data_IF_783531573467
#
_entry.id   IF_783531573467
#
_cell.length_a   1.000
_cell.length_b   1.000
_cell.length_c   1.000
_cell.angle_alpha   90.00
_cell.angle_beta   90.00
_cell.angle_gamma   90.00
#
_symmetry.space_group_name_H-M   'P 1'
#
loop_
_entity.id
_entity.type
_entity.pdbx_description
1 polymer ?
#
# COMPACT_ATOMS: atom_id res chain seq x y z
N UNK A 1 -77.29 -35.71 -117.12
CA UNK A 1 -76.08 -36.95 -118.29
C UNK A 1 -74.72 -36.51 -117.39
N UNK A 2 -73.91 -37.19 -116.00
CA UNK A 2 -73.83 -38.81 -116.36
C UNK A 2 -74.01 -39.20 -115.17
N UNK A 3 -74.99 -39.98 -114.77
CA UNK A 3 -74.73 -40.74 -112.97
C UNK A 3 -74.01 -41.72 -113.02
N UNK A 4 -72.46 -41.43 -112.74
CA UNK A 4 -71.14 -42.54 -112.89
C UNK A 4 -71.66 -43.11 -111.71
N UNK A 5 -72.09 -44.46 -111.70
CA UNK A 5 -72.02 -45.41 -110.98
C UNK A 5 -71.28 -46.15 -110.53
N UNK A 6 -70.79 -45.52 -108.71
CA UNK A 6 -69.69 -46.24 -107.93
C UNK A 6 -69.45 -47.57 -107.60
N UNK A 7 -68.44 -48.00 -108.83
CA UNK A 7 -67.89 -49.35 -108.40
C UNK A 7 -67.52 -50.09 -107.49
N UNK A 8 -68.35 -50.79 -106.17
CA UNK A 8 -68.52 -51.47 -105.04
C UNK A 8 -66.42 -52.09 -104.86
N UNK A 9 -65.88 -51.60 -104.06
CA UNK A 9 -64.45 -51.48 -103.67
C UNK A 9 -64.91 -52.69 -102.66
N UNK A 10 -64.28 -54.17 -102.64
CA UNK A 10 -64.32 -55.03 -102.00
C UNK A 10 -64.02 -54.80 -100.47
N UNK A 11 -64.52 -55.56 -99.72
CA UNK A 11 -64.00 -55.52 -98.46
C UNK A 11 -63.05 -55.92 -97.91
N UNK A 12 -62.16 -56.86 -98.57
CA UNK A 12 -60.99 -56.85 -97.97
C UNK A 12 -59.75 -55.81 -98.33
N UNK A 13 -59.89 -55.01 -99.52
CA UNK A 13 -59.37 -53.93 -99.74
C UNK A 13 -59.49 -52.21 -98.56
N UNK A 14 -60.72 -52.30 -98.03
CA UNK A 14 -60.84 -51.58 -97.04
C UNK A 14 -60.09 -51.81 -95.66
N UNK A 15 -60.37 -52.65 -95.29
CA UNK A 15 -59.69 -53.30 -93.92
C UNK A 15 -57.94 -53.08 -94.40
N UNK A 16 -57.51 -53.15 -94.95
CA UNK A 16 -56.09 -52.96 -95.63
C UNK A 16 -55.65 -51.88 -95.49
N UNK A 17 -56.70 -50.78 -95.75
CA UNK A 17 -56.20 -49.37 -95.92
C UNK A 17 -56.19 -48.78 -94.63
N UNK A 18 -57.28 -49.87 -93.50
CA UNK A 18 -57.65 -49.39 -92.20
C UNK A 18 -56.26 -49.26 -91.71
N UNK A 19 -55.49 -50.62 -91.78
CA UNK A 19 -55.01 -51.59 -90.82
C UNK A 19 -53.49 -50.97 -90.80
N UNK A 20 -53.24 -49.96 -92.59
CA UNK A 20 -51.96 -49.35 -92.99
C UNK A 20 -52.25 -48.02 -92.91
N UNK A 21 -53.54 -47.32 -92.31
CA UNK A 21 -53.12 -45.56 -92.26
C UNK A 21 -53.47 -45.27 -90.52
N UNK A 22 -54.78 -45.83 -90.07
CA UNK A 22 -55.16 -45.67 -88.95
C UNK A 22 -55.09 -45.98 -87.69
N UNK A 23 -54.66 -47.35 -87.78
CA UNK A 23 -53.87 -48.11 -87.02
C UNK A 23 -52.37 -47.57 -85.84
N UNK A 24 -51.62 -47.51 -86.92
CA UNK A 24 -50.11 -46.83 -86.43
C UNK A 24 -50.62 -45.29 -85.53
N UNK A 25 -51.77 -44.29 -86.27
CA UNK A 25 -51.50 -42.63 -85.34
C UNK A 25 -52.35 -43.29 -84.35
N UNK A 26 -53.49 -44.28 -84.36
CA UNK A 26 -54.22 -44.24 -83.20
C UNK A 26 -53.15 -45.32 -81.71
N UNK A 27 -51.95 -46.17 -82.02
CA UNK A 27 -51.22 -46.53 -80.86
C UNK A 27 -50.26 -45.11 -80.61
N UNK A 28 -49.62 -44.37 -81.34
CA UNK A 28 -49.14 -42.96 -81.04
C UNK A 28 -50.17 -42.48 -80.42
N UNK A 29 -50.88 -42.08 -80.50
CA UNK A 29 -51.69 -41.28 -79.58
C UNK A 29 -52.04 -42.08 -78.37
N UNK A 30 -52.10 -43.16 -78.15
CA UNK A 30 -52.42 -43.96 -76.94
C UNK A 30 -51.42 -44.15 -75.91
N UNK A 31 -49.85 -43.71 -76.68
CA UNK A 31 -48.92 -44.24 -76.29
C UNK A 31 -48.50 -42.71 -75.58
N UNK A 32 -48.99 -41.63 -76.46
CA UNK A 32 -48.80 -40.12 -75.32
C UNK A 32 -49.70 -40.08 -74.47
N UNK A 33 -51.16 -40.69 -74.66
CA UNK A 33 -51.91 -40.71 -73.40
C UNK A 33 -51.16 -41.45 -72.13
N UNK A 34 -50.38 -42.53 -72.18
CA UNK A 34 -49.77 -43.16 -71.23
C UNK A 34 -48.65 -42.44 -70.83
N UNK A 35 -48.47 -41.80 -71.63
CA UNK A 35 -46.43 -41.57 -70.86
C UNK A 35 -47.55 -39.91 -70.07
N UNK A 36 -48.29 -39.26 -70.39
CA UNK A 36 -48.54 -38.23 -69.36
C UNK A 36 -49.10 -38.58 -69.03
N UNK A 37 -50.56 -39.75 -68.71
CA UNK A 37 -50.93 -40.40 -67.39
C UNK A 37 -50.02 -40.92 -66.36
N UNK A 38 -49.25 -41.94 -66.75
CA UNK A 38 -48.05 -42.23 -66.13
C UNK A 38 -46.97 -41.14 -65.18
N UNK A 39 -46.91 -39.90 -66.11
CA UNK A 39 -46.13 -38.68 -65.73
C UNK A 39 -46.97 -37.73 -64.78
N UNK A 40 -48.09 -37.63 -64.88
CA UNK A 40 -48.96 -37.19 -63.19
C UNK A 40 -48.89 -38.02 -62.43
N UNK A 41 -49.01 -39.21 -62.57
CA UNK A 41 -49.41 -40.40 -61.31
C UNK A 41 -47.87 -40.60 -60.63
N UNK A 42 -47.06 -40.19 -60.97
CA UNK A 42 -45.65 -40.56 -60.44
C UNK A 42 -44.30 -39.51 -60.38
N UNK A 43 -44.95 -38.05 -60.59
CA UNK A 43 -44.32 -36.76 -60.93
C UNK A 43 -44.93 -36.16 -59.18
N UNK A 44 -45.41 -37.05 -58.41
CA UNK A 44 -45.98 -35.91 -57.30
C UNK A 44 -44.81 -36.86 -56.53
N UNK A 45 -44.11 -35.05 -55.84
CA UNK A 45 -43.24 -34.97 -55.08
C UNK A 45 -42.37 -35.63 -54.84
N UNK A 46 -40.48 -34.74 -54.80
CA UNK A 46 -39.36 -35.44 -53.89
C UNK A 46 -40.02 -35.01 -52.52
N UNK A 47 -40.09 -35.98 -51.60
CA UNK A 47 -40.45 -36.39 -50.62
C UNK A 47 -38.87 -35.35 -49.51
N UNK A 48 -39.55 -34.41 -49.31
CA UNK A 48 -37.79 -33.80 -49.13
C UNK A 48 -37.78 -33.34 -47.60
N UNK A 49 -37.12 -34.46 -47.05
CA UNK A 49 -37.37 -34.15 -45.32
C UNK A 49 -35.90 -33.38 -45.22
N UNK A 50 -35.47 -32.54 -44.69
CA UNK A 50 -34.92 -31.49 -44.50
C UNK A 50 -34.53 -31.88 -43.19
N UNK A 51 -33.56 -32.15 -42.70
CA UNK A 51 -32.94 -32.37 -41.19
C UNK A 51 -32.27 -30.99 -41.15
N UNK A 52 -32.66 -29.88 -40.32
CA UNK A 52 -32.47 -28.86 -39.63
C UNK A 52 -31.06 -29.46 -38.36
N UNK A 53 -29.55 -29.37 -38.52
CA UNK A 53 -28.41 -29.24 -37.89
C UNK A 53 -28.46 -28.62 -37.06
N UNK A 54 -28.91 -28.60 -35.66
CA UNK A 54 -28.96 -27.18 -34.77
C UNK A 54 -27.38 -27.54 -33.93
N UNK A 55 -26.41 -26.99 -34.08
CA UNK A 55 -25.14 -26.72 -33.25
C UNK A 55 -25.56 -26.42 -31.41
N UNK A 56 -25.77 -27.07 -30.75
CA UNK A 56 -25.82 -27.02 -29.67
C UNK A 56 -24.80 -26.45 -28.53
N UNK A 57 -24.90 -25.59 -27.74
CA UNK A 57 -23.94 -25.17 -26.67
C UNK A 57 -24.81 -24.85 -25.59
N UNK A 58 -24.02 -25.98 -24.77
CA UNK A 58 -24.20 -26.01 -22.75
C UNK A 58 -23.75 -25.16 -22.40
N UNK A 59 -24.32 -24.38 -21.71
CA UNK A 59 -24.02 -23.40 -20.77
C UNK A 59 -23.84 -23.79 -19.66
N UNK A 60 -22.57 -23.61 -18.97
CA UNK A 60 -22.83 -24.18 -17.66
C UNK A 60 -21.82 -23.12 -16.57
N UNK A 61 -22.65 -22.94 -15.85
CA UNK A 61 -21.94 -21.99 -14.70
C UNK A 61 -20.73 -22.48 -14.39
N UNK A 62 -19.69 -21.38 -13.52
CA UNK A 62 -18.52 -21.29 -13.44
C UNK A 62 -18.01 -22.28 -12.21
N UNK A 63 -19.46 -21.57 -10.88
CA UNK A 63 -19.01 -21.66 -9.71
C UNK A 63 -20.91 -22.02 -9.27
N UNK A 64 -20.81 -23.22 -8.28
CA UNK A 64 -22.26 -23.53 -7.40
C UNK A 64 -22.66 -22.13 -7.06
N UNK A 65 -24.40 -21.98 -6.82
CA UNK A 65 -24.88 -21.05 -6.26
C UNK A 65 -26.49 -21.27 -6.64
N UNK A 66 -26.83 -20.36 -5.76
CA UNK A 66 -28.32 -19.51 -6.54
C UNK A 66 -28.63 -19.03 -7.37
N UNK A 67 -29.73 -19.62 -8.18
CA UNK A 67 -30.01 -18.37 -9.76
C UNK A 67 -30.55 -17.43 -8.93
N UNK A 68 -29.91 -16.20 -9.32
CA UNK A 68 -30.72 -14.75 -8.61
C UNK A 68 -31.60 -14.78 -9.98
N UNK A 69 -33.16 -13.54 -9.87
CA UNK A 69 -33.51 -13.43 -10.67
C UNK A 69 -32.96 -12.51 -11.55
N UNK A 70 -33.33 -12.38 -12.97
CA UNK A 70 -32.80 -11.38 -14.14
C UNK A 70 -33.66 -10.16 -13.64
N UNK A 71 -33.25 -8.99 -14.38
CA UNK A 71 -34.02 -8.06 -14.32
C UNK A 71 -35.06 -7.62 -15.68
N UNK A 72 -34.60 -8.40 -16.18
CA UNK A 72 -35.92 -8.94 -17.99
C UNK A 72 -37.03 -9.76 -17.53
N UNK A 73 -36.79 -10.59 -16.57
CA UNK A 73 -38.14 -11.53 -16.02
C UNK A 73 -37.32 -12.98 -16.65
N UNK A 74 -37.78 -14.25 -16.78
CA UNK A 74 -37.41 -15.23 -16.99
C UNK A 74 -37.92 -15.45 -18.19
N UNK A 75 -36.59 -16.67 -18.68
CA UNK A 75 -36.36 -16.95 -19.99
C UNK A 75 -37.39 -17.59 -20.82
N UNK A 76 -38.03 -17.34 -21.61
CA UNK A 76 -39.12 -17.97 -22.38
C UNK A 76 -38.08 -19.28 -23.33
N UNK A 77 -38.51 -20.56 -23.85
CA UNK A 77 -37.81 -21.42 -24.88
C UNK A 77 -37.60 -20.75 -25.84
N UNK A 78 -36.60 -20.29 -27.08
CA UNK A 78 -36.58 -20.07 -28.04
C UNK A 78 -36.36 -18.37 -28.11
N UNK A 79 -35.84 -17.69 -26.83
CA UNK A 79 -35.99 -16.41 -27.03
C UNK A 79 -34.46 -16.54 -27.58
N UNK A 80 -34.25 -15.22 -28.28
CA UNK A 80 -33.16 -14.87 -29.07
C UNK A 80 -32.31 -14.02 -27.59
N UNK A 81 -31.10 -14.43 -28.16
CA UNK A 81 -30.06 -13.65 -27.23
C UNK A 81 -28.60 -13.80 -28.31
N UNK A 82 -27.93 -12.25 -27.49
CA UNK A 82 -26.89 -11.52 -28.32
C UNK A 82 -25.25 -12.20 -27.42
N UNK A 83 -24.42 -12.23 -28.07
CA UNK A 83 -22.99 -12.20 -27.52
C UNK A 83 -22.85 -11.38 -26.63
N UNK A 84 -22.57 -11.71 -25.10
CA UNK A 84 -21.97 -11.51 -24.17
C UNK A 84 -23.43 -10.96 -22.84
N UNK A 85 -24.62 -11.43 -23.90
CA UNK A 85 -25.56 -11.05 -22.74
C UNK A 85 -25.85 -12.02 -21.59
N UNK A 86 -26.24 -11.58 -20.66
CA UNK A 86 -26.55 -12.19 -18.89
C UNK A 86 -27.64 -13.15 -19.38
N UNK A 87 -27.07 -14.59 -19.55
CA UNK A 87 -28.63 -15.18 -19.55
C UNK A 87 -28.97 -15.50 -17.96
N UNK A 88 -27.84 -16.36 -17.26
CA UNK A 88 -28.14 -16.39 -15.43
C UNK A 88 -27.27 -15.38 -14.75
N UNK A 89 -27.62 -15.38 -13.58
CA UNK A 89 -27.12 -14.46 -12.44
C UNK A 89 -27.07 -15.05 -11.15
N UNK A 90 -25.97 -15.77 -10.71
CA UNK A 90 -25.98 -16.14 -9.47
C UNK A 90 -26.27 -15.49 -8.31
N UNK A 91 -26.72 -16.02 -7.08
CA UNK A 91 -27.10 -14.62 -6.08
C UNK A 91 -25.94 -14.66 -5.22
N UNK A 92 -24.74 -13.13 -5.74
CA UNK A 92 -23.83 -12.89 -4.86
C UNK A 92 -24.00 -11.85 -3.47
N UNK A 93 -25.35 -12.30 -2.70
CA UNK A 93 -25.33 -11.90 -1.78
C UNK A 93 -24.83 -12.12 -0.37
N UNK A 94 -23.86 -13.28 -0.53
CA UNK A 94 -23.39 -14.10 0.56
C UNK A 94 -21.96 -13.13 0.50
N UNK A 95 -21.44 -13.17 -1.36
CA UNK A 95 -20.17 -12.82 -1.53
C UNK A 95 -19.67 -11.59 -1.34
N UNK A 96 -21.16 -10.79 -1.24
CA UNK A 96 -20.50 -9.14 -1.35
C UNK A 96 -20.65 -8.93 0.04
N UNK A 97 -21.45 -9.49 1.13
CA UNK A 97 -21.09 -9.36 2.23
C UNK A 97 -19.85 -9.64 2.54
N UNK A 98 -19.29 -10.40 2.80
CA UNK A 98 -17.99 -11.20 2.97
C UNK A 98 -16.89 -9.92 2.29
N UNK A 99 -16.94 -10.16 0.84
CA UNK A 99 -16.27 -8.59 0.76
C UNK A 99 -16.64 -7.51 1.17
N UNK A 100 -17.31 -6.68 1.75
CA UNK A 100 -17.75 -5.78 2.91
C UNK A 100 -16.97 -5.73 4.00
N UNK A 101 -17.07 -6.91 4.24
CA UNK A 101 -15.98 -6.94 5.45
C UNK A 101 -14.42 -7.10 5.38
N UNK A 102 -13.90 -7.67 4.43
CA UNK A 102 -12.78 -7.82 4.11
C UNK A 102 -12.05 -6.24 3.81
N UNK A 103 -13.24 -5.74 3.14
CA UNK A 103 -12.84 -3.99 3.26
C UNK A 103 -12.93 -3.13 4.08
N UNK A 104 -13.96 -3.23 4.91
CA UNK A 104 -13.81 -2.87 6.27
C UNK A 104 -12.43 -3.20 7.36
N UNK A 105 -12.00 -4.39 7.14
CA UNK A 105 -10.65 -5.04 7.79
C UNK A 105 -9.51 -4.44 7.21
N UNK A 106 -9.57 -4.46 5.97
CA UNK A 106 -8.78 -3.62 5.42
C UNK A 106 -8.18 -2.20 5.73
N UNK A 107 -9.47 -1.52 5.54
CA UNK A 107 -9.32 -0.26 5.82
C UNK A 107 -9.42 0.14 7.75
N UNK A 108 -9.20 -0.83 8.47
CA UNK A 108 -8.74 -0.94 9.92
C UNK A 108 -7.39 -0.70 10.15
N UNK A 109 -7.06 -2.08 9.21
CA UNK A 109 -5.45 -2.30 9.00
C UNK A 109 -4.54 -1.55 8.28
N UNK A 110 -4.84 -0.70 7.70
CA UNK A 110 -4.59 0.61 6.49
C UNK A 110 -4.59 1.59 8.14
N UNK A 111 -5.87 2.53 8.57
CA UNK A 111 -5.38 2.92 9.53
C UNK A 111 -4.75 3.17 10.99
N UNK A 112 -4.63 1.43 11.22
CA UNK A 112 -3.94 0.73 12.37
C UNK A 112 -1.98 1.44 11.73
N UNK A 113 -2.05 0.67 10.59
CA UNK A 113 -0.60 0.94 10.37
C UNK A 113 -0.43 2.40 10.07
N UNK A 114 -0.86 3.45 9.68
CA UNK A 114 -0.82 4.72 9.86
C UNK A 114 -0.71 5.48 10.97
N UNK A 115 -1.60 4.64 12.10
CA UNK A 115 -1.43 5.21 13.45
C UNK A 115 -0.10 4.90 14.03
N UNK A 116 0.54 3.28 13.68
CA UNK A 116 1.54 3.16 14.34
C UNK A 116 2.56 3.68 13.63
N UNK A 117 2.66 4.40 12.05
CA UNK A 117 3.82 5.25 11.63
C UNK A 117 3.71 6.39 12.40
N UNK A 118 2.52 7.01 12.66
CA UNK A 118 3.20 8.33 12.80
C UNK A 118 3.34 8.19 14.67
N UNK A 119 3.19 6.85 15.28
CA UNK A 119 3.49 6.77 16.09
C UNK A 119 5.50 6.85 16.86
N UNK A 120 5.42 5.75 15.95
CA UNK A 120 7.13 5.56 15.40
C UNK A 120 7.88 6.99 15.00
N UNK A 121 7.29 7.90 14.41
CA UNK A 121 7.90 9.13 13.96
C UNK A 121 7.75 9.98 15.07
N UNK A 122 6.76 10.12 16.01
CA UNK A 122 7.16 11.00 16.68
C UNK A 122 8.20 10.14 17.81
N UNK A 123 7.93 9.02 18.31
CA UNK A 123 9.10 8.43 18.93
C UNK A 123 10.77 8.13 18.61
N UNK A 124 10.74 8.55 17.71
CA UNK A 124 11.76 9.25 16.70
C UNK A 124 12.71 10.44 16.75
N UNK A 125 11.60 11.39 17.02
CA UNK A 125 11.78 12.73 17.20
C UNK A 125 12.00 13.13 18.39
N UNK A 126 11.15 12.76 19.27
CA UNK A 126 11.24 12.72 20.99
C UNK A 126 12.21 12.39 21.45
N UNK A 127 13.34 10.58 20.72
CA UNK A 127 14.19 10.52 21.09
C UNK A 127 15.64 11.63 20.87
N UNK A 128 15.48 12.20 19.63
CA UNK A 128 16.38 12.90 18.69
C UNK A 128 16.21 14.31 19.82
N UNK A 129 14.87 14.54 20.05
CA UNK A 129 14.70 16.05 21.02
C UNK A 129 15.17 15.58 22.42
N UNK A 130 15.26 14.41 23.23
CA UNK A 130 15.80 14.01 23.98
C UNK A 130 17.34 14.21 24.32
N UNK A 131 17.55 14.04 23.40
CA UNK A 131 18.79 13.51 23.22
C UNK A 131 19.76 14.77 23.09
N UNK A 132 19.18 15.48 22.10
CA UNK A 132 19.74 16.92 21.86
C UNK A 132 20.14 18.16 23.61
N UNK A 133 18.99 17.77 24.46
CA UNK A 133 18.71 18.56 25.30
C UNK A 133 19.18 18.38 26.47
N UNK A 134 19.80 16.76 26.19
CA UNK A 134 20.96 16.12 27.74
C UNK A 134 22.06 16.47 27.04
N UNK A 135 22.45 16.58 25.97
CA UNK A 135 23.77 17.22 25.30
C UNK A 135 24.20 18.49 25.63
N UNK A 136 23.33 19.23 25.48
CA UNK A 136 23.07 20.76 25.56
C UNK A 136 22.82 21.04 26.82
N UNK A 137 22.05 20.12 27.72
CA UNK A 137 22.17 20.92 29.36
C UNK A 137 24.19 20.16 29.78
N UNK A 138 24.45 18.73 28.74
CA UNK A 138 25.60 18.77 29.89
C UNK A 138 27.18 19.47 29.26
N UNK A 139 27.11 20.15 28.31
CA UNK A 139 27.58 21.16 27.83
C UNK A 139 27.47 22.37 28.43
N UNK A 140 26.65 23.08 28.83
CA UNK A 140 25.81 24.06 29.78
C UNK A 140 26.70 23.91 31.17
N UNK A 141 26.73 22.73 31.62
CA UNK A 141 27.24 22.28 33.28
C UNK A 141 28.53 22.51 33.08
N UNK A 142 29.43 21.96 32.40
CA UNK A 142 30.84 21.77 32.21
C UNK A 142 31.16 23.24 31.91
N UNK A 143 30.40 24.41 31.14
CA UNK A 143 30.98 25.43 31.07
C UNK A 143 30.70 26.37 32.36
N UNK A 144 29.70 26.16 33.19
CA UNK A 144 28.98 26.53 34.54
C UNK A 144 30.25 25.95 35.39
N UNK A 145 30.86 24.54 35.40
CA UNK A 145 32.30 24.41 36.10
C UNK A 145 32.97 24.76 35.90
N UNK A 146 33.27 25.20 34.15
CA UNK A 146 34.81 26.06 34.19
C UNK A 146 34.83 27.56 34.66
N UNK A 147 33.44 28.56 34.76
CA UNK A 147 33.79 29.69 35.14
C UNK A 147 34.08 29.36 36.26
N UNK A 148 33.48 28.76 37.67
CA UNK A 148 33.86 28.06 39.13
C UNK A 148 34.61 28.38 39.10
N UNK A 149 35.70 27.34 38.18
CA UNK A 149 37.17 26.89 38.52
C UNK A 149 37.96 28.72 38.46
N UNK A 150 37.48 28.98 36.95
CA UNK A 150 38.12 30.49 37.30
C UNK A 150 37.75 31.03 38.33
N UNK A 151 36.85 31.25 38.77
CA UNK A 151 36.28 32.50 40.23
C UNK A 151 37.06 31.70 41.33
N UNK A 152 37.16 30.32 41.62
CA UNK A 152 38.04 30.08 43.17
C UNK A 152 39.42 30.28 42.29
N UNK A 153 40.15 30.35 41.46
CA UNK A 153 41.25 30.58 40.90
C UNK A 153 41.79 32.22 41.07
N UNK A 154 40.84 32.64 41.01
CA UNK A 154 40.58 34.38 40.88
C UNK A 154 40.59 34.86 42.63
N UNK A 155 40.14 33.75 42.89
CA UNK A 155 39.78 33.99 44.30
C UNK A 155 40.67 33.76 45.09
N UNK A 156 41.99 32.52 44.84
CA UNK A 156 43.09 32.76 45.64
C UNK A 156 44.28 33.21 45.02
N UNK A 157 44.16 34.31 44.23
CA UNK A 157 45.02 35.05 43.28
C UNK A 157 44.96 36.33 44.59
N UNK A 158 43.69 36.72 44.66
CA UNK A 158 43.68 37.57 45.62
C UNK A 158 43.94 37.40 47.05
N UNK A 159 43.44 35.87 47.60
CA UNK A 159 43.81 35.38 48.93
C UNK A 159 45.34 35.31 49.11
N UNK A 160 46.16 35.37 48.21
CA UNK A 160 47.18 34.77 48.59
C UNK A 160 48.29 36.29 48.31
N UNK A 161 47.86 37.09 47.39
CA UNK A 161 48.06 38.54 47.68
C UNK A 161 47.90 38.90 48.99
N UNK A 162 46.85 39.23 49.72
CA UNK A 162 46.58 39.39 50.68
C UNK A 162 47.51 38.96 51.60
N UNK A 163 47.47 37.45 51.81
CA UNK A 163 48.59 36.76 53.07
C UNK A 163 49.46 37.14 52.56
N UNK A 164 50.21 37.78 51.44
CA UNK A 164 51.42 37.79 50.94
C UNK A 164 51.86 39.67 51.58
N UNK A 165 51.05 40.21 51.32
CA UNK A 165 50.79 41.80 52.29
C UNK A 165 50.81 41.46 53.98
N UNK A 166 49.83 40.44 54.50
CA UNK A 166 50.01 40.76 55.88
C UNK A 166 51.30 40.28 56.50
N UNK A 167 51.93 39.17 55.37
CA UNK A 167 53.09 38.79 56.09
C UNK A 167 54.65 39.87 56.28
N UNK A 168 54.25 40.58 55.08
CA UNK A 168 55.28 41.71 55.42
C UNK A 168 54.84 42.53 55.98
N UNK A 169 53.68 43.13 56.65
CA UNK A 169 53.38 43.44 57.61
C UNK A 169 53.46 43.13 58.51
N UNK A 170 53.19 41.90 59.14
CA UNK A 170 54.30 41.16 60.57
C UNK A 170 55.63 40.99 60.29
N UNK A 171 56.34 40.85 59.33
CA UNK A 171 57.88 41.09 59.04
C UNK A 171 58.42 42.16 59.49
N UNK A 172 57.33 43.48 59.29
CA UNK A 172 58.22 45.13 60.00
C UNK A 172 57.63 45.12 60.86
N UNK A 173 56.27 44.51 61.91
CA UNK A 173 55.86 45.12 63.14
C UNK A 173 56.49 44.06 64.41
N UNK A 174 57.22 42.86 63.98
CA UNK A 174 57.52 41.79 64.77
C UNK A 174 58.76 42.52 65.54
N UNK A 175 60.40 43.05 64.88
CA UNK A 175 61.27 43.59 65.13
C UNK A 175 61.14 44.70 66.01
N UNK A 176 59.71 45.85 65.69
CA UNK A 176 59.05 46.73 66.25
C UNK A 176 58.48 46.26 67.70
N UNK A 177 58.02 45.36 67.31
CA UNK A 177 57.59 44.30 69.03
C UNK A 177 58.65 44.64 70.12
N UNK A 178 59.48 43.91 69.43
CA UNK A 178 61.03 43.46 70.52
C UNK A 178 61.64 44.45 70.92
N UNK A 179 61.66 45.84 70.53
CA UNK A 179 61.67 47.57 70.69
C UNK A 179 60.91 48.15 71.66
N UNK A 180 59.72 47.53 72.08
CA UNK A 180 58.63 47.84 72.49
C UNK A 180 57.95 49.21 71.63
N UNK A 181 58.32 49.44 70.43
CA UNK A 181 57.04 50.40 69.81
C UNK A 181 56.13 50.26 69.69
N UNK A 182 55.30 49.06 69.37
CA UNK A 182 54.29 48.81 68.98
C UNK A 182 53.41 47.68 69.55
N UNK A 183 52.06 48.37 70.30
CA UNK A 183 51.62 46.99 71.17
C UNK A 183 51.25 45.85 71.08
N UNK A 184 51.63 44.79 71.72
CA UNK A 184 51.20 43.48 71.41
C UNK A 184 49.64 43.06 70.62
N UNK A 185 48.98 43.33 71.39
CA UNK A 185 47.69 43.56 70.61
C UNK A 185 47.49 43.59 69.58
N UNK A 186 48.55 44.37 68.38
CA UNK A 186 48.31 44.94 66.70
C UNK A 186 49.06 43.92 66.31
N UNK A 187 49.93 43.35 66.67
CA UNK A 187 50.74 42.16 66.05
C UNK A 187 49.65 41.07 66.08
N UNK A 188 49.37 40.45 67.27
CA UNK A 188 48.31 39.32 67.42
C UNK A 188 47.30 39.67 66.42
N UNK A 189 46.62 40.75 66.78
CA UNK A 189 45.17 40.58 65.56
C UNK A 189 46.19 40.75 63.91
N UNK A 190 47.15 41.14 63.40
CA UNK A 190 47.42 40.83 62.33
C UNK A 190 48.21 39.74 62.01
N UNK A 191 48.30 38.49 63.53
CA UNK A 191 48.49 37.34 63.01
C UNK A 191 47.07 36.26 63.10
N UNK A 192 46.36 36.71 63.79
CA UNK A 192 45.16 36.28 63.57
C UNK A 192 44.34 36.21 62.20
N UNK A 193 44.73 37.42 61.74
CA UNK A 193 44.13 37.92 60.28
C UNK A 193 45.03 37.29 59.07
N UNK A 194 46.04 36.87 59.25
CA UNK A 194 46.67 35.53 58.61
C UNK A 194 46.27 34.47 58.64
N UNK A 195 46.09 34.15 59.68
CA UNK A 195 45.70 32.60 60.18
C UNK A 195 44.32 32.78 59.28
N UNK A 196 43.56 33.53 59.35
CA UNK A 196 41.98 33.47 58.53
C UNK A 196 42.18 33.27 57.18
N UNK A 197 43.19 34.33 56.64
CA UNK A 197 43.27 34.42 55.09
C UNK A 197 43.60 32.97 54.67
N UNK A 198 44.52 32.30 55.23
CA UNK A 198 45.52 31.13 55.24
C UNK A 198 44.39 29.97 55.51
N UNK A 199 43.38 30.28 56.20
CA UNK A 199 42.50 29.05 56.02
C UNK A 199 41.85 29.15 55.40
N UNK A 200 41.17 30.29 54.50
CA UNK A 200 40.24 30.64 53.68
C UNK A 200 40.93 30.02 51.96
N UNK A 201 42.42 30.28 52.02
CA UNK A 201 43.19 29.47 50.86
C UNK A 201 42.62 27.97 51.17
N UNK A 202 43.51 27.75 51.93
CA UNK A 202 43.19 26.34 52.58
C UNK A 202 41.79 25.14 51.95
N UNK A 203 40.65 26.13 52.11
CA UNK A 203 38.98 26.00 52.05
C UNK A 203 38.90 25.31 50.45
N UNK A 204 39.27 27.29 49.74
CA UNK A 204 39.63 27.46 48.22
C UNK A 204 40.21 26.88 47.60
N UNK A 205 41.39 25.98 47.56
CA UNK A 205 41.87 25.20 47.12
C UNK A 205 41.42 23.44 47.26
N UNK A 206 40.71 23.49 48.25
CA UNK A 206 40.12 21.97 47.95
C UNK A 206 38.75 22.01 47.58
N UNK A 207 37.94 23.14 47.29
CA UNK A 207 36.56 23.25 46.43
C UNK A 207 37.41 23.64 44.72
N UNK A 208 38.25 23.98 44.80
CA UNK A 208 38.96 24.13 43.25
C UNK A 208 39.40 22.48 42.92
N UNK A 209 39.95 21.68 43.76
CA UNK A 209 40.34 20.33 43.31
C UNK A 209 39.38 19.38 43.12
N UNK A 210 38.17 19.70 43.56
CA UNK A 210 36.72 19.00 43.94
C UNK A 210 36.19 19.68 42.51
N UNK A 211 36.25 20.96 42.38
CA UNK A 211 35.61 21.41 40.81
C UNK A 211 36.51 21.08 39.58
N UNK A 212 37.88 20.82 40.07
CA UNK A 212 38.52 20.13 38.66
C UNK A 212 37.72 18.58 38.11
N UNK A 213 37.87 18.17 39.61
CA UNK A 213 37.77 16.61 39.41
C UNK A 213 36.39 16.34 38.97
N UNK A 214 35.21 17.08 39.07
CA UNK A 214 33.89 17.13 38.27
C UNK A 214 34.02 17.62 37.37
N UNK A 215 34.72 18.57 36.58
CA UNK A 215 35.07 19.16 35.30
C UNK A 215 35.53 17.62 34.30
N UNK A 216 36.74 17.28 34.49
CA UNK A 216 37.20 15.71 34.00
C UNK A 216 36.39 14.34 33.98
N UNK A 217 35.41 14.77 35.23
CA UNK A 217 34.19 13.64 34.93
C UNK A 217 33.44 14.02 33.99
N UNK A 218 32.92 15.40 34.30
CA UNK A 218 31.25 15.76 33.03
C UNK A 218 32.25 15.67 31.71
N UNK A 219 33.54 15.72 31.32
CA UNK A 219 33.90 15.86 30.23
C UNK A 219 34.11 14.69 29.45
N UNK A 220 34.57 13.27 30.12
CA UNK A 220 34.40 11.94 30.33
C UNK A 220 33.05 11.35 29.90
N UNK A 221 32.02 11.62 30.92
CA UNK A 221 30.51 12.00 30.53
C UNK A 221 30.22 12.16 28.81
N UNK A 222 30.65 12.98 28.69
CA UNK A 222 30.46 13.94 27.49
C UNK A 222 30.92 12.77 26.29
N UNK A 223 32.02 12.40 26.34
CA UNK A 223 32.83 11.94 25.12
C UNK A 223 32.61 10.57 25.04
N UNK A 224 31.98 9.68 26.33
CA UNK A 224 31.00 8.38 26.38
C UNK A 224 29.78 8.44 25.94
N UNK A 225 29.06 9.50 25.80
CA UNK A 225 27.54 10.04 25.53
C UNK A 225 27.40 9.36 24.55
N UNK A 226 26.10 8.61 24.18
CA UNK A 226 26.51 7.49 22.88
C UNK A 226 25.72 8.22 22.00
N UNK A 227 26.56 8.71 20.71
CA UNK A 227 26.36 8.96 19.63
C UNK A 227 25.02 8.37 19.13
N UNK A 228 23.70 9.63 18.23
CA UNK A 228 22.36 9.23 17.81
C UNK A 228 23.31 8.22 16.69
N UNK A 229 22.62 6.71 16.53
CA UNK A 229 22.68 6.06 15.10
C UNK A 229 21.70 6.62 14.40
N UNK A 230 22.32 7.84 13.22
CA UNK A 230 21.30 7.80 11.92
C UNK A 230 20.54 6.52 11.68
N UNK A 231 19.56 6.35 11.39
CA UNK A 231 18.18 5.16 11.22
C UNK A 231 18.77 4.99 9.89
#
# INVERSE_FOLDING_TARGET
MNSGERIPTPWPLRWRRFRQGTLPVLCFIACCVFTVWLWQRQGRLPNTVGEIEAVRVDLAAATDGTLAPLARGPWTLFDEVEANQVVARIDDSVLREELKALQAELKRLENDLQANAERTAMEIADRQRAYLQDTTRLMWELQRLQLTILEHRAQLETDSMELLRLNTDLEFLEPMLAKNMVPEREVVNQRMLRDQVAKRIEVTTKALQEAEQQHKELERRLRQYPQLEEP
#
